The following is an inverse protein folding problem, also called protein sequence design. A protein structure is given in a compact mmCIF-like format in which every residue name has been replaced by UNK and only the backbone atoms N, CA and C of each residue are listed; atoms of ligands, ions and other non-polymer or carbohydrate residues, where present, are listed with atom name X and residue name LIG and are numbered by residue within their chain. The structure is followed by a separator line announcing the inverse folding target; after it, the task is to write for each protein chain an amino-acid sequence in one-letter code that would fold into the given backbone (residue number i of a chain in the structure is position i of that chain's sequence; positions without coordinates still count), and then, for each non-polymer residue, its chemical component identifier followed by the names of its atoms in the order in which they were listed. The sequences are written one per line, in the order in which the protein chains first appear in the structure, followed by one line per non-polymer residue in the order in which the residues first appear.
data_IF_351534694720
#
_entry.id   IF_351534694720
#
_cell.length_a   1.000
_cell.length_b   1.000
_cell.length_c   1.000
_cell.angle_alpha   90.00
_cell.angle_beta   90.00
_cell.angle_gamma   90.00
#
_symmetry.space_group_name_H-M   'P 1'
#
loop_
_entity.id
_entity.type
_entity.pdbx_description
1 polymer ?
#
# COMPACT_ATOMS: atom_id res chain seq x y z
N UNK A 1 -23.79 24.58 12.16
CA UNK A 1 -22.89 24.07 11.88
C UNK A 1 -22.85 23.03 11.50
N UNK A 2 -22.22 22.74 10.48
CA UNK A 2 -22.05 21.48 9.53
C UNK A 2 -20.96 21.24 9.92
N UNK A 3 -20.87 20.24 11.21
CA UNK A 3 -19.37 19.59 11.16
C UNK A 3 -19.05 18.68 9.92
N UNK A 4 -19.57 17.65 9.35
CA UNK A 4 -19.52 17.30 8.14
C UNK A 4 -18.24 18.26 7.16
N UNK A 5 -18.58 19.41 6.82
CA UNK A 5 -18.41 20.29 5.82
C UNK A 5 -16.84 20.72 6.60
N UNK A 6 -16.73 21.50 8.02
CA UNK A 6 -15.87 21.82 8.44
C UNK A 6 -14.60 20.36 8.71
N UNK A 7 -15.06 19.19 9.08
CA UNK A 7 -14.51 18.32 9.11
C UNK A 7 -13.45 18.12 7.81
N UNK A 8 -14.18 18.58 6.53
CA UNK A 8 -13.60 18.15 5.59
C UNK A 8 -12.78 19.62 5.27
N UNK A 9 -12.69 20.54 5.67
CA UNK A 9 -11.68 21.62 5.53
C UNK A 9 -10.62 21.51 6.40
N UNK A 10 -10.84 21.07 7.29
CA UNK A 10 -9.84 20.65 8.58
C UNK A 10 -8.54 19.55 7.85
N UNK A 11 -9.17 18.27 7.03
CA UNK A 11 -8.69 17.30 6.51
C UNK A 11 -8.19 18.30 5.60
N UNK A 12 -8.22 18.76 4.52
CA UNK A 12 -7.84 19.23 3.45
C UNK A 12 -6.90 19.93 3.96
N UNK A 13 -6.80 20.80 5.08
CA UNK A 13 -5.22 21.80 5.69
C UNK A 13 -4.07 20.97 6.32
N UNK A 14 -4.98 20.15 7.30
CA UNK A 14 -3.96 19.27 7.92
C UNK A 14 -3.02 18.45 7.25
N UNK A 15 -4.11 17.74 6.23
CA UNK A 15 -3.08 17.00 5.10
C UNK A 15 -2.13 17.74 4.43
N UNK A 16 -2.36 18.83 4.17
CA UNK A 16 -1.73 19.91 3.16
C UNK A 16 -0.38 20.26 3.83
N UNK A 17 -0.35 20.42 5.02
CA UNK A 17 0.50 20.74 6.06
C UNK A 17 1.13 19.71 6.52
N UNK A 18 1.03 18.80 6.78
CA UNK A 18 1.31 17.80 7.60
C UNK A 18 1.92 16.63 6.58
N UNK A 19 1.33 16.36 5.79
CA UNK A 19 1.76 15.04 4.30
C UNK A 19 2.68 16.06 3.34
N UNK A 20 3.88 15.74 2.99
CA UNK A 20 4.72 16.14 2.77
C UNK A 20 5.29 14.95 1.34
N UNK A 21 4.69 15.01 1.13
CA UNK A 21 5.84 13.69 -0.37
C UNK A 21 5.98 14.71 -1.85
N UNK A 22 7.82 13.93 -1.72
CA UNK A 22 7.87 14.63 -3.41
C UNK A 22 7.26 14.17 -4.04
N UNK A 23 6.72 14.93 -5.19
CA UNK A 23 5.63 14.99 -6.18
C UNK A 23 5.32 16.20 -7.29
N UNK A 24 5.19 15.63 -8.84
CA UNK A 24 5.26 16.34 -9.40
C UNK A 24 4.09 17.18 -8.97
N UNK A 25 3.41 16.53 -9.17
CA UNK A 25 1.63 17.12 -9.21
C UNK A 25 0.63 16.59 -7.85
N UNK A 26 0.57 17.21 -6.70
CA UNK A 26 -0.59 17.39 -5.31
C UNK A 26 -2.32 17.54 -6.25
N UNK A 27 -3.11 17.11 -5.95
CA UNK A 27 -4.60 17.14 -5.94
C UNK A 27 -5.39 16.80 -4.65
N UNK A 28 -5.84 17.88 -4.47
CA UNK A 28 -6.73 17.66 -3.11
C UNK A 28 -7.96 17.60 -3.51
N UNK A 29 -9.17 16.78 -3.01
CA UNK A 29 -10.33 16.84 -3.04
C UNK A 29 -11.03 16.72 -1.33
N UNK A 30 -12.43 16.66 -1.45
CA UNK A 30 -13.09 16.69 -0.24
C UNK A 30 -12.62 14.92 0.60
N UNK A 31 -12.67 13.97 0.01
CA UNK A 31 -12.50 13.16 0.51
C UNK A 31 -10.92 12.29 0.19
N UNK A 32 -10.10 12.83 -1.15
CA UNK A 32 -9.01 12.32 -1.51
C UNK A 32 -7.88 13.45 -1.55
N UNK A 33 -6.25 13.14 -1.66
CA UNK A 33 -5.53 13.74 -1.28
C UNK A 33 -4.61 12.46 -2.42
N UNK A 34 -4.50 13.05 -3.69
CA UNK A 34 -3.49 12.37 -4.80
C UNK A 34 -2.17 13.09 -5.24
N UNK A 35 -1.09 12.22 -5.34
CA UNK A 35 -0.24 12.69 -5.30
C UNK A 35 0.51 11.66 -6.54
N UNK A 36 0.96 12.84 -7.49
CA UNK A 36 1.51 12.12 -9.35
C UNK A 36 2.77 12.46 -8.74
N UNK A 37 3.81 11.12 -9.21
CA UNK A 37 4.95 11.22 -8.51
C UNK A 37 5.69 10.89 -10.40
N UNK A 38 7.40 11.35 -10.25
CA UNK A 38 8.03 11.24 -11.67
C UNK A 38 8.13 9.77 -12.15
N UNK A 39 7.98 8.88 -11.55
CA UNK A 39 7.84 7.49 -11.82
C UNK A 39 6.59 7.05 -12.29
N UNK A 40 5.64 7.79 -12.90
CA UNK A 40 4.22 7.22 -12.64
C UNK A 40 3.19 7.08 -11.97
N UNK A 41 4.03 6.92 -10.41
CA UNK A 41 2.99 6.45 -9.27
C UNK A 41 2.19 7.46 -8.99
N UNK A 42 0.68 6.82 -8.78
CA UNK A 42 0.04 7.98 -8.05
C UNK A 42 -0.77 7.04 -6.87
N UNK A 43 -0.29 8.08 -5.76
CA UNK A 43 -0.29 7.87 -4.63
C UNK A 43 -2.08 8.44 -4.12
N UNK A 44 -2.69 7.55 -3.68
CA UNK A 44 -4.09 8.27 -3.26
C UNK A 44 -4.61 8.18 -1.92
N UNK A 45 -4.36 8.87 -0.64
CA UNK A 45 -4.61 9.31 0.27
C UNK A 45 -6.36 9.39 0.46
N UNK A 46 -7.26 8.45 1.38
CA UNK A 46 -8.43 8.77 0.83
C UNK A 46 -9.39 9.29 2.32
N UNK A 47 -10.07 9.30 2.66
CA UNK A 47 -11.05 9.35 4.07
C UNK A 47 -12.84 8.99 3.52
N UNK A 48 -13.53 8.22 3.76
CA UNK A 48 -14.80 8.26 3.54
C UNK A 48 -16.01 8.19 4.45
N UNK A 49 -17.15 8.81 4.59
CA UNK A 49 -17.65 8.79 5.66
C UNK A 49 -18.63 7.63 5.66
N UNK A 50 -19.15 7.33 7.04
CA UNK A 50 -20.05 6.33 7.31
C UNK A 50 -21.38 7.03 8.09
N UNK A 51 -22.38 7.12 7.91
CA UNK A 51 -23.70 7.74 8.95
C UNK A 51 -24.45 6.74 9.44
N UNK A 52 -24.61 5.26 8.77
CA UNK A 52 -25.53 4.00 9.43
C UNK A 52 -25.05 4.18 10.49
N UNK A 53 -25.92 3.47 11.64
CA UNK A 53 -25.27 3.34 13.19
C UNK A 53 -24.61 4.64 14.01
N UNK A 54 -24.82 6.06 13.53
CA UNK A 54 -24.24 6.84 14.12
C UNK A 54 -25.97 8.05 15.00
N UNK A 55 -25.23 8.78 15.83
CA UNK A 55 -26.41 9.53 16.41
C UNK A 55 -26.64 10.84 15.55
N UNK A 56 -27.92 11.89 15.82
CA UNK A 56 -27.69 12.76 15.23
C UNK A 56 -26.64 13.84 15.39
N UNK A 57 -26.22 13.89 13.67
CA UNK A 57 -24.88 14.84 13.96
C UNK A 57 -23.47 14.14 14.53
N UNK A 58 -23.49 12.89 14.17
CA UNK A 58 -22.30 11.74 14.16
C UNK A 58 -22.25 11.03 13.15
N UNK A 59 -21.10 10.89 12.54
CA UNK A 59 -20.49 10.09 11.67
C UNK A 59 -19.11 8.97 11.75
N UNK A 60 -19.08 8.03 11.35
CA UNK A 60 -17.21 7.18 11.37
C UNK A 60 -16.77 7.89 10.13
N UNK A 61 -15.81 7.97 10.19
CA UNK A 61 -14.23 7.85 9.16
C UNK A 61 -14.06 7.15 8.84
N UNK A 62 -13.91 6.27 7.50
CA UNK A 62 -12.76 5.39 7.42
C UNK A 62 -11.44 5.80 6.81
N UNK A 63 -10.22 5.70 6.57
CA UNK A 63 -9.26 6.13 6.16
C UNK A 63 -8.38 4.76 5.37
N UNK A 64 -7.71 5.26 4.56
CA UNK A 64 -6.64 4.43 4.08
C UNK A 64 -6.01 4.54 2.67
N UNK A 65 -5.03 3.88 2.16
CA UNK A 65 -4.50 4.29 0.67
C UNK A 65 -4.21 3.30 -0.07
N UNK A 66 -4.08 3.76 -1.51
CA UNK A 66 -4.25 3.46 -3.11
C UNK A 66 -2.36 3.88 -3.28
N UNK A 67 -1.59 2.52 -3.89
CA UNK A 67 -0.52 3.02 -4.97
C UNK A 67 -0.92 2.65 -6.03
N UNK A 68 -0.91 3.37 -7.10
CA UNK A 68 -1.01 2.87 -8.56
C UNK A 68 0.48 3.02 -9.28
N UNK A 69 0.34 2.09 -10.47
CA UNK A 69 1.13 2.56 -11.21
C UNK A 69 2.75 2.37 -10.76
N UNK A 70 4.11 3.05 -11.32
CA UNK A 70 5.36 3.07 -10.92
C UNK A 70 6.05 2.12 -11.05
N UNK A 71 7.40 2.52 -10.75
CA UNK A 71 8.39 1.56 -11.04
C UNK A 71 8.12 0.05 -10.97
N UNK A 72 7.67 -0.68 -9.75
CA UNK A 72 7.70 -2.04 -9.59
C UNK A 72 6.48 -2.81 -10.03
N UNK A 73 5.81 -1.98 -10.91
CA UNK A 73 4.48 -2.24 -12.10
C UNK A 73 5.33 -2.80 -13.68
N UNK A 74 5.93 -1.39 -13.57
CA UNK A 74 6.60 -0.79 -14.86
C UNK A 74 7.87 -2.10 -15.06
N UNK A 75 8.65 -2.51 -14.00
CA UNK A 75 9.90 -3.84 -13.79
C UNK A 75 8.78 -4.89 -14.74
N UNK A 76 7.96 -5.31 -13.78
CA UNK A 76 7.34 -6.52 -13.59
C UNK A 76 6.83 -6.45 -15.40
N UNK A 77 6.12 -5.49 -15.88
CA UNK A 77 5.50 -5.44 -17.02
C UNK A 77 6.45 -5.42 -18.35
N UNK A 78 7.64 -4.66 -18.02
CA UNK A 78 8.86 -4.83 -19.07
C UNK A 78 9.56 -6.14 -18.72
N UNK A 79 10.04 -6.87 -18.45
CA UNK A 79 10.27 -8.09 -17.99
C UNK A 79 10.31 -9.38 -19.03
N UNK A 80 10.48 -10.38 -18.84
CA UNK A 80 10.25 -11.21 -19.56
C UNK A 80 9.33 -12.69 -19.08
N UNK A 81 8.87 -12.26 -17.48
CA UNK A 81 8.15 -12.69 -16.72
C UNK A 81 6.93 -13.22 -17.21
N UNK A 82 6.59 -14.65 -17.13
CA UNK A 82 5.58 -14.86 -17.47
C UNK A 82 3.66 -14.50 -16.50
N UNK A 83 4.64 -13.76 -15.36
CA UNK A 83 3.03 -13.03 -15.27
C UNK A 83 3.76 -11.65 -15.04
N UNK A 84 2.56 -11.00 -15.31
CA UNK A 84 2.15 -9.61 -15.85
C UNK A 84 1.09 -8.81 -15.06
N UNK A 85 1.32 -7.55 -14.51
CA UNK A 85 0.55 -6.70 -14.04
C UNK A 85 -0.46 -6.17 -14.36
N UNK A 86 -1.77 -6.55 -15.44
CA UNK A 86 -2.96 -5.80 -16.05
C UNK A 86 -3.86 -5.14 -14.99
N UNK A 87 -3.24 -4.84 -13.74
CA UNK A 87 -4.37 -3.78 -13.03
C UNK A 87 -3.35 -2.67 -13.20
N UNK A 88 -4.43 -1.61 -12.58
CA UNK A 88 -3.21 0.12 -12.19
C UNK A 88 -2.89 0.01 -10.89
N UNK A 89 -3.27 -0.73 -10.26
CA UNK A 89 -3.74 -0.80 -8.34
C UNK A 89 -2.57 -1.89 -8.04
N UNK A 90 -0.89 -1.27 -7.73
CA UNK A 90 -0.07 -2.01 -7.11
C UNK A 90 -0.77 -2.90 -5.57
N UNK A 91 -0.73 -1.77 -4.83
CA UNK A 91 -1.55 -1.69 -3.62
C UNK A 91 -2.32 -1.01 -2.87
N UNK A 92 -2.91 -1.43 -1.64
CA UNK A 92 -4.03 -0.35 -0.87
C UNK A 92 -4.74 -1.42 0.31
N UNK A 93 -4.75 -0.55 1.09
CA UNK A 93 -5.62 -0.51 2.21
C UNK A 93 -6.83 0.07 2.19
N UNK A 94 -7.99 -0.50 2.43
CA UNK A 94 -9.47 0.00 2.62
C UNK A 94 -9.80 0.10 4.17
N UNK A 95 -8.85 0.46 5.10
CA UNK A 95 -8.95 0.22 6.56
C UNK A 95 -9.10 -1.23 7.33
N UNK A 96 -8.20 -1.14 8.23
CA UNK A 96 -8.37 -2.47 8.75
C UNK A 96 -7.50 -4.38 8.65
N UNK A 97 -5.95 -3.91 8.09
CA UNK A 97 -4.49 -4.65 8.31
C UNK A 97 -4.03 -4.91 9.18
N UNK A 98 -3.13 -3.60 9.81
CA UNK A 98 -2.05 -3.46 9.86
C UNK A 98 -1.81 -3.28 11.20
N UNK A 99 -2.69 -2.70 12.31
CA UNK A 99 -1.91 -3.10 13.92
C UNK A 99 -3.43 -3.49 14.77
N UNK A 100 -3.15 -4.52 15.30
CA UNK A 100 -3.99 -5.07 16.61
C UNK A 100 -4.75 -4.27 17.31
N UNK A 101 -3.92 -2.65 17.37
CA UNK A 101 -4.49 -1.63 18.16
C UNK A 101 -5.32 -0.59 17.31
N UNK A 102 -5.11 -0.71 15.90
CA UNK A 102 -5.91 0.02 15.37
C UNK A 102 -7.66 -0.64 14.76
N UNK A 103 -7.51 -1.64 15.47
CA UNK A 103 -8.66 -2.71 15.46
C UNK A 103 -9.55 -2.19 16.38
N UNK A 104 -10.26 -0.87 15.82
CA UNK A 104 -11.73 -0.83 16.39
C UNK A 104 -12.24 0.32 15.16
N UNK A 105 -13.58 0.40 15.25
CA UNK A 105 -14.59 0.53 13.96
C UNK A 105 -14.31 2.53 13.76
N UNK A 106 -14.82 2.73 12.60
CA UNK A 106 -14.61 3.62 11.80
C UNK A 106 -14.04 4.82 12.82
N UNK A 107 -13.52 6.02 12.80
CA UNK A 107 -13.12 6.85 13.72
C UNK A 107 -14.15 7.79 13.85
N UNK A 108 -15.26 7.47 15.32
CA UNK A 108 -15.87 8.35 15.22
C UNK A 108 -15.90 9.59 15.66
N UNK A 109 -16.55 10.26 14.61
CA UNK A 109 -17.03 12.03 14.83
C UNK A 109 -17.86 12.55 15.45
N UNK A 110 -17.81 13.42 16.80
CA UNK A 110 -18.90 13.97 17.18
C UNK A 110 -18.69 15.74 17.00
N UNK A 111 -19.43 16.68 17.14
CA UNK A 111 -19.52 18.08 17.34
C UNK A 111 -18.12 18.35 18.58
N UNK A 112 -18.11 17.42 19.38
CA UNK A 112 -17.32 17.74 20.25
C UNK A 112 -15.89 17.07 20.11
N UNK A 113 -15.25 16.51 19.16
CA UNK A 113 -13.97 16.00 18.80
C UNK A 113 -13.55 16.04 17.33
N UNK A 114 -14.20 16.72 16.73
CA UNK A 114 -14.33 16.49 15.36
C UNK A 114 -12.74 17.09 15.16
N UNK A 115 -12.51 17.84 15.46
CA UNK A 115 -10.89 18.62 15.25
C UNK A 115 -10.17 17.96 15.66
N UNK A 116 -10.10 16.88 16.80
CA UNK A 116 -8.99 15.95 17.29
C UNK A 116 -8.90 14.41 16.38
N UNK A 117 -10.36 14.25 16.09
CA UNK A 117 -10.44 13.10 15.28
C UNK A 117 -9.76 13.91 14.02
N UNK A 118 -9.92 14.41 13.60
CA UNK A 118 -9.29 14.93 12.16
C UNK A 118 -7.43 15.10 12.64
N UNK A 119 -7.00 15.03 13.57
CA UNK A 119 -5.55 15.02 13.70
C UNK A 119 -5.20 13.35 14.04
N UNK A 120 -5.61 13.15 14.40
CA UNK A 120 -5.25 11.47 15.28
C UNK A 120 -5.50 10.96 13.47
N UNK A 121 -6.21 10.91 12.65
CA UNK A 121 -6.53 10.51 11.15
C UNK A 121 -5.00 10.67 10.72
N UNK A 122 -4.40 11.72 10.33
CA UNK A 122 -3.98 12.51 9.56
C UNK A 122 -2.01 11.75 10.06
N UNK A 123 -2.64 11.95 11.33
CA UNK A 123 -1.05 11.13 12.49
C UNK A 123 -1.28 9.81 12.21
N UNK A 124 -2.35 8.93 12.16
CA UNK A 124 -2.50 7.72 11.87
C UNK A 124 -1.53 7.12 10.34
N UNK A 125 -2.50 7.98 9.24
CA UNK A 125 -2.05 7.98 8.08
C UNK A 125 -0.06 8.40 7.60
N UNK A 126 0.42 9.34 8.66
CA UNK A 126 1.70 9.58 8.66
C UNK A 126 2.53 8.67 9.14
N UNK A 127 1.91 7.97 10.68
CA UNK A 127 3.12 6.94 11.27
C UNK A 127 3.04 5.74 10.66
N UNK A 128 1.19 5.14 9.62
CA UNK A 128 1.09 3.66 9.59
C UNK A 128 1.15 3.72 7.92
N UNK A 129 0.63 4.60 7.17
CA UNK A 129 0.64 3.99 5.50
C UNK A 129 1.39 4.92 4.92
N UNK A 130 2.19 6.24 5.57
CA UNK A 130 3.19 6.37 4.73
C UNK A 130 4.46 5.88 4.33
N UNK A 131 5.21 5.02 5.85
CA UNK A 131 5.67 4.25 5.32
C UNK A 131 5.77 3.04 4.44
N UNK A 132 4.48 2.41 4.61
CA UNK A 132 3.97 1.70 3.49
C UNK A 132 4.04 2.19 2.21
N UNK A 133 3.63 3.21 1.93
CA UNK A 133 3.56 3.77 0.71
C UNK A 133 5.10 3.86 0.20
N UNK A 134 5.67 4.75 1.08
CA UNK A 134 6.66 4.48 0.83
C UNK A 134 8.35 4.02 0.13
N UNK A 135 8.00 2.83 0.78
CA UNK A 135 8.44 1.13 0.32
C UNK A 135 8.27 0.70 -0.75
N UNK A 136 6.98 0.98 -1.12
CA UNK A 136 6.74 1.07 -2.87
C UNK A 136 7.90 1.55 -3.67
N UNK A 137 8.14 2.66 -3.21
CA UNK A 137 8.56 3.57 -4.46
C UNK A 137 10.19 4.03 -3.73
N UNK A 138 10.38 4.56 -2.89
CA UNK A 138 11.55 4.91 -2.75
C UNK A 138 12.63 3.87 -1.58
N UNK A 139 12.02 3.82 -0.56
CA UNK A 139 12.86 2.22 0.25
C UNK A 139 12.45 1.09 0.12
N UNK A 140 12.61 0.24 -0.25
CA UNK A 140 11.73 -1.21 -0.60
C UNK A 140 12.59 -1.86 0.25
N UNK A 141 13.43 -1.53 1.15
CA UNK A 141 14.31 -2.25 2.15
C UNK A 141 12.96 -2.63 3.35
N UNK A 142 11.92 -1.66 3.82
CA UNK A 142 11.17 -1.48 4.78
C UNK A 142 10.45 -2.03 4.54
N UNK A 143 9.98 -2.77 3.19
CA UNK A 143 8.70 -3.29 2.78
C UNK A 143 9.50 -4.86 3.20
N UNK A 144 10.63 -5.33 2.73
CA UNK A 144 11.54 -6.52 2.36
C UNK A 144 11.58 -7.06 4.33
N UNK A 145 11.82 -6.01 4.82
CA UNK A 145 12.16 -5.97 6.94
C UNK A 145 10.63 -6.34 7.16
N UNK A 146 9.73 -6.22 6.91
CA UNK A 146 8.40 -5.95 7.10
C UNK A 146 7.66 -6.77 6.03
N UNK A 147 7.53 -7.59 5.69
CA UNK A 147 6.75 -8.62 4.91
C UNK A 147 6.11 -9.62 5.47
N UNK A 148 6.60 -10.48 6.54
CA UNK A 148 5.39 -11.06 7.25
C UNK A 148 5.10 -10.19 8.41
N UNK A 149 6.18 -9.76 9.23
CA UNK A 149 5.28 -9.48 10.44
C UNK A 149 4.58 -8.11 10.31
N UNK A 150 4.27 -7.47 9.57
CA UNK A 150 3.25 -6.68 9.22
C UNK A 150 1.91 -7.20 8.36
N UNK A 151 2.19 -8.36 7.77
CA UNK A 151 1.58 -8.64 7.16
C UNK A 151 1.59 -8.43 5.46
N UNK A 152 2.59 -7.72 5.53
CA UNK A 152 2.66 -6.67 4.02
C UNK A 152 1.94 -6.84 2.58
N UNK A 153 2.26 -8.83 2.36
CA UNK A 153 1.72 -9.30 1.55
C UNK A 153 -0.06 -8.94 0.65
N UNK A 154 -0.88 -8.25 1.97
CA UNK A 154 -2.06 -8.23 2.33
C UNK A 154 -2.48 -6.74 1.58
N UNK A 155 -1.65 -5.53 1.83
CA UNK A 155 -1.43 -4.46 1.05
C UNK A 155 -1.37 -4.69 -0.80
N UNK A 156 -0.19 -5.55 -1.42
CA UNK A 156 -0.52 -5.73 -2.81
C UNK A 156 -1.53 -6.34 -3.06
N UNK A 157 -2.17 -6.22 -3.75
CA UNK A 157 -3.22 -6.37 -5.11
C UNK A 157 -3.44 -7.51 -5.36
N UNK A 158 -2.51 -8.02 -6.04
CA UNK A 158 -2.09 -9.53 -7.08
C UNK A 158 -0.78 -9.37 -6.97
N UNK A 159 -0.30 -10.68 -7.37
CA UNK A 159 0.80 -11.55 -8.05
C UNK A 159 1.83 -11.21 -6.83
N UNK A 160 1.58 -11.31 -5.61
CA UNK A 160 2.08 -10.96 -4.10
C UNK A 160 3.79 -11.93 -4.43
N UNK A 161 4.37 -12.97 -4.81
CA UNK A 161 5.37 -13.14 -5.13
C UNK A 161 6.07 -12.82 -6.05
N UNK A 162 5.50 -12.52 -7.03
CA UNK A 162 6.57 -11.29 -7.78
C UNK A 162 6.32 -10.67 -7.69
N UNK A 163 5.99 -9.51 -6.90
CA UNK A 163 6.17 -7.98 -6.51
C UNK A 163 6.94 -8.01 -5.02
N UNK A 164 7.08 -9.12 -4.11
CA UNK A 164 8.10 -9.50 -3.45
C UNK A 164 9.36 -9.62 -4.15
N UNK A 165 9.46 -10.34 -5.12
CA UNK A 165 10.79 -10.75 -6.16
C UNK A 165 11.50 -9.30 -6.24
N UNK A 166 10.15 -8.66 -6.76
CA UNK A 166 10.74 -7.42 -7.53
C UNK A 166 11.00 -6.50 -6.37
N UNK A 167 10.55 -6.15 -5.06
CA UNK A 167 10.85 -5.53 -3.72
C UNK A 167 12.57 -6.34 -3.08
N UNK A 168 12.99 -7.41 -3.76
CA UNK A 168 13.86 -7.87 -3.14
C UNK A 168 15.21 -7.56 -3.87
N UNK A 169 14.90 -7.45 -5.07
CA UNK A 169 15.80 -7.20 -5.57
C UNK A 169 16.32 -5.46 -5.71
N UNK A 170 15.07 -4.83 -5.56
CA UNK A 170 15.17 -3.27 -5.75
C UNK A 170 15.64 -3.13 -4.07
N UNK A 171 15.14 -3.66 -3.44
CA UNK A 171 16.38 -3.54 -1.41
C UNK A 171 17.71 -3.76 -1.52
N UNK A 172 18.04 -4.61 -2.91
CA UNK A 172 19.54 -5.34 -2.66
C UNK A 172 19.21 -6.12 -1.65
N UNK A 173 18.49 -7.09 -1.34
CA UNK A 173 18.53 -8.42 -0.41
C UNK A 173 17.73 -10.16 -1.39
N UNK A 174 18.46 -9.80 -2.40
CA UNK A 174 17.83 -11.04 -2.91
C UNK A 174 18.13 -12.20 -2.13
N UNK A 175 18.44 -12.67 -0.99
CA UNK A 175 18.42 -13.65 -0.10
C UNK A 175 16.94 -13.78 0.74
N UNK A 176 16.08 -13.06 0.62
CA UNK A 176 14.72 -12.66 0.82
C UNK A 176 13.89 -13.26 0.05
N UNK A 177 14.17 -14.02 -0.74
CA UNK A 177 13.72 -14.51 -2.39
C UNK A 177 13.32 -16.51 -1.74
N UNK A 178 14.26 -16.71 -1.12
CA UNK A 178 14.09 -17.93 -0.35
C UNK A 178 13.08 -17.98 0.67
N UNK A 179 13.08 -16.75 1.45
CA UNK A 179 12.11 -16.54 2.32
C UNK A 179 11.01 -16.17 1.84
N UNK A 180 10.11 -16.02 0.60
CA UNK A 180 9.39 -15.66 -0.08
C UNK A 180 8.67 -17.57 -0.50
N UNK A 181 9.64 -18.31 -1.45
CA UNK A 181 9.94 -19.51 -1.58
C UNK A 181 9.16 -20.13 -0.48
N UNK A 182 9.20 -19.90 1.10
CA UNK A 182 9.20 -20.63 1.96
C UNK A 182 7.54 -20.36 1.83
N UNK A 183 7.31 -19.18 2.43
CA UNK A 183 6.05 -18.72 2.69
C UNK A 183 4.52 -18.95 1.18
N UNK A 184 5.16 -18.85 0.24
CA UNK A 184 4.44 -19.21 -0.93
C UNK A 184 3.82 -20.69 -0.79
N UNK A 185 5.21 -22.06 -0.65
CA UNK A 185 5.21 -23.42 -0.52
C UNK A 185 4.46 -24.17 0.99
N UNK A 186 4.82 -23.51 2.04
CA UNK A 186 4.57 -23.96 3.55
C UNK A 186 2.63 -23.30 3.85
N UNK A 187 2.23 -24.19 3.98
CA UNK A 187 0.75 -23.70 4.55
C UNK A 187 0.79 -23.60 5.63
N UNK A 188 0.39 -22.25 6.05
CA UNK A 188 0.12 -21.75 7.39
C UNK A 188 -1.51 -20.90 7.21
N UNK A 189 -1.67 -21.40 8.09
CA UNK A 189 -3.32 -20.64 8.45
C UNK A 189 -3.02 -19.21 8.91
N UNK A 190 -3.65 -18.24 7.92
CA UNK A 190 -3.89 -17.00 8.47
C UNK A 190 -5.09 -16.19 8.26
N UNK A 191 -5.60 -16.81 9.76
CA UNK A 191 -7.73 -16.72 9.91
C UNK A 191 -8.67 -17.65 8.77
N UNK A 192 -8.71 -17.21 8.25
CA UNK A 192 -10.00 -18.21 7.47
C UNK A 192 -9.08 -18.81 6.56
N UNK A 193 -8.08 -18.22 5.91
CA UNK A 193 -7.14 -18.17 4.23
C UNK A 193 -5.99 -19.24 4.84
N UNK A 194 -5.54 -19.84 3.45
CA UNK A 194 -4.00 -20.76 3.66
C UNK A 194 -3.21 -19.43 3.18
N UNK A 195 -2.45 -19.15 3.94
CA UNK A 195 -0.98 -17.87 3.52
C UNK A 195 -1.22 -18.22 2.19
N UNK A 196 -0.42 -19.73 1.15
CA UNK A 196 -0.52 -20.01 0.08
C UNK A 196 -1.26 -19.38 -1.14
N UNK A 197 -2.21 -19.18 -0.85
CA UNK A 197 -3.49 -18.09 -1.38
C UNK A 197 -3.57 -17.08 -1.90
N UNK A 198 -2.44 -16.55 -0.99
CA UNK A 198 -2.07 -14.78 -1.33
C UNK A 198 -0.72 -14.97 -2.35
N UNK A 199 0.04 -16.29 -2.20
CA UNK A 199 1.10 -16.38 -3.64
C UNK A 199 1.01 -17.28 -4.59
N UNK A 200 -0.55 -16.96 -4.97
CA UNK A 200 -1.27 -18.04 -6.27
C UNK A 200 -0.10 -17.83 -7.10
N UNK A 201 0.24 -16.40 -7.88
CA UNK A 201 1.30 -16.33 -8.93
C UNK A 201 2.40 -17.29 -8.88
N UNK A 202 3.26 -17.44 -7.79
CA UNK A 202 4.02 -18.38 -7.38
C UNK A 202 3.58 -19.77 -8.15
N UNK A 203 2.16 -20.47 -7.97
CA UNK A 203 2.24 -21.48 -8.92
C UNK A 203 1.53 -21.62 -10.08
N UNK A 204 1.79 -20.82 -10.76
CA UNK A 204 1.53 -20.36 -12.46
C UNK A 204 2.90 -20.55 -13.38
N UNK A 205 3.97 -20.47 -12.32
CA UNK A 205 5.37 -20.92 -13.35
C UNK A 205 5.74 -22.29 -12.67
N UNK A 206 6.00 -23.27 -14.08
CA UNK A 206 6.61 -24.65 -13.77
C UNK A 206 8.27 -24.40 -13.35
N UNK A 207 9.13 -23.25 -13.37
CA UNK A 207 10.16 -22.88 -12.82
C UNK A 207 10.32 -21.44 -12.87
N UNK A 208 9.92 -21.27 -11.15
CA UNK A 208 9.59 -19.75 -10.61
C UNK A 208 11.21 -19.24 -10.86
N UNK A 209 12.08 -19.30 -11.15
CA UNK A 209 13.36 -19.32 -11.11
C UNK A 209 13.83 -18.68 -12.63
N UNK A 210 13.45 -19.36 -13.39
CA UNK A 210 13.61 -19.09 -15.12
C UNK A 210 12.34 -18.61 -15.59
N UNK A 211 11.23 -18.18 -14.79
CA UNK A 211 9.62 -17.58 -15.52
C UNK A 211 9.46 -16.25 -14.65
N UNK A 212 9.75 -16.26 -13.32
CA UNK A 212 9.86 -15.07 -12.70
C UNK A 212 11.32 -14.24 -12.27
N UNK A 213 11.42 -14.96 -11.65
CA UNK A 213 13.11 -14.36 -10.74
C UNK A 213 13.54 -13.56 -11.66
N UNK A 214 14.64 -14.63 -12.56
CA UNK A 214 15.37 -14.24 -13.31
C UNK A 214 15.15 -13.07 -14.30
N UNK A 215 14.02 -13.08 -14.88
CA UNK A 215 13.38 -11.99 -15.84
C UNK A 215 13.41 -10.74 -15.11
N UNK A 216 12.80 -10.59 -14.01
CA UNK A 216 12.83 -9.13 -12.97
C UNK A 216 13.93 -8.86 -12.53
N UNK A 217 15.46 -9.76 -12.19
CA UNK A 217 16.49 -9.17 -11.99
C UNK A 217 17.04 -8.63 -13.50
N UNK A 218 17.04 -9.47 -14.35
CA UNK A 218 17.72 -9.15 -15.57
C UNK A 218 16.79 -7.56 -15.78
N UNK A 219 15.85 -7.07 -15.48
CA UNK A 219 15.60 -5.69 -15.86
C UNK A 219 15.96 -5.06 -15.05
N UNK A 220 16.12 -5.31 -13.72
CA UNK A 220 16.98 -4.29 -12.86
C UNK A 220 18.20 -3.92 -12.77
N UNK A 221 18.89 -4.87 -13.07
CA UNK A 221 20.20 -4.85 -13.55
C UNK A 221 20.56 -4.02 -14.67
N UNK A 222 19.69 -4.26 -15.87
CA UNK A 222 19.99 -3.14 -16.88
C UNK A 222 19.83 -1.50 -16.40
N UNK A 223 18.37 -1.44 -15.72
CA UNK A 223 18.37 0.02 -15.07
C UNK A 223 19.47 0.27 -14.22
N UNK A 224 20.26 -0.04 -13.57
CA UNK A 224 21.22 0.17 -12.52
C UNK A 224 22.13 0.29 -13.58
N UNK A 225 22.61 -0.18 -14.64
CA UNK A 225 23.44 0.34 -15.85
C UNK A 225 23.22 1.08 -16.60
N UNK A 226 21.55 1.83 -17.06
CA UNK A 226 21.49 3.12 -17.77
C UNK A 226 22.19 4.06 -16.36
N UNK A 227 22.43 5.06 -17.47
CA UNK A 227 23.20 6.43 -16.67
C UNK A 227 22.06 7.25 -16.40
#
# INVERSE_FOLDING_TARGET
MNIEKDFYQLFKANVQDVIQLDCLKRKITKETVVFYLDDNSEIILRISLERKGYGKDEFGVYSGFIVKGGGIIDIINSSQSIVKFTDTVLAGDTSFSFIKKLHTKSYHVTKDNYIDQCRHIIQDMQEYYLPVIKSFIWYPEYAVKNFDTLEYYKFIKKNRFTVGVTLAFLAGIPSFIDELITMATVSKSVMNYDRKDYFKDYFLASNPYEEIITPIKLVIDKKKMSP
#
